data_IF_186348256176
#
_entry.id   IF_186348256176
#
_cell.length_a   1.000
_cell.length_b   1.000
_cell.length_c   1.000
_cell.angle_alpha   90.00
_cell.angle_beta   90.00
_cell.angle_gamma   90.00
#
_symmetry.space_group_name_H-M   'P 1'
#
loop_
_entity.id
_entity.type
_entity.pdbx_description
1 polymer ?
#
# COMPACT_ATOMS: atom_id res chain seq x y z
N UNK A 1 -2.74 15.22 25.24
CA UNK A 1 -2.90 15.51 24.31
C UNK A 1 -3.68 13.80 23.58
N UNK A 2 -4.50 13.32 23.79
CA UNK A 2 -4.69 11.80 22.77
C UNK A 2 -4.85 12.42 21.09
N UNK A 3 -3.67 12.37 20.47
CA UNK A 3 -3.78 12.36 18.72
C UNK A 3 -5.14 11.41 18.09
N UNK A 4 -6.37 11.85 18.37
CA UNK A 4 -7.16 10.91 17.66
C UNK A 4 -7.02 10.24 16.09
N UNK A 5 -5.74 10.22 15.75
CA UNK A 5 -5.10 9.92 14.21
C UNK A 5 -5.26 8.13 14.87
N UNK A 6 -6.22 7.44 14.20
CA UNK A 6 -6.03 5.84 13.92
C UNK A 6 -4.87 5.86 13.60
N UNK A 7 -5.03 4.25 13.49
CA UNK A 7 -3.70 3.67 12.90
C UNK A 7 -4.10 3.53 11.32
N UNK A 8 -2.76 3.36 10.52
CA UNK A 8 -2.61 3.52 9.30
C UNK A 8 -2.37 2.02 8.60
N UNK A 9 -2.32 1.52 7.81
CA UNK A 9 -1.96 0.50 7.52
C UNK A 9 -1.58 0.72 5.20
N UNK A 10 -0.11 0.70 5.79
CA UNK A 10 0.55 1.03 4.56
C UNK A 10 1.19 -0.68 3.88
N UNK A 11 0.34 -0.63 2.66
CA UNK A 11 0.57 -1.79 1.29
C UNK A 11 2.04 -1.44 0.69
N UNK A 12 3.15 -2.10 0.86
CA UNK A 12 4.33 -1.81 0.28
C UNK A 12 4.93 -3.06 -0.31
N UNK A 13 5.85 -2.62 -1.70
CA UNK A 13 7.07 -3.60 -2.34
C UNK A 13 8.41 -3.60 -2.32
N UNK A 14 9.26 -4.29 -1.27
CA UNK A 14 10.29 -3.93 -1.07
C UNK A 14 11.32 -5.42 -1.82
N UNK A 15 11.04 -5.78 -2.83
CA UNK A 15 11.76 -6.34 -4.19
C UNK A 15 12.84 -6.12 -4.52
N UNK A 16 13.37 -4.72 -5.15
CA UNK A 16 14.06 -3.91 -5.48
C UNK A 16 15.32 -3.26 -4.66
N UNK A 17 16.33 -3.66 -4.88
CA UNK A 17 17.53 -3.46 -4.24
C UNK A 17 17.70 -1.13 -4.06
N UNK A 18 17.18 -1.06 -4.91
CA UNK A 18 17.47 0.23 -5.42
C UNK A 18 15.97 1.12 -4.54
N UNK A 19 14.95 0.67 -4.55
CA UNK A 19 13.90 1.11 -4.07
C UNK A 19 12.51 0.39 -3.28
N UNK A 20 11.92 1.26 -2.57
CA UNK A 20 10.72 0.88 -1.65
C UNK A 20 9.65 1.70 -2.91
N UNK A 21 8.71 0.63 -2.98
CA UNK A 21 7.19 1.15 -3.42
C UNK A 21 6.28 1.27 -2.73
N UNK A 22 5.43 2.17 -2.42
CA UNK A 22 4.33 2.23 -1.06
C UNK A 22 3.21 2.13 -2.51
N UNK A 23 2.57 0.90 -2.32
CA UNK A 23 1.30 0.77 -3.01
C UNK A 23 0.13 1.61 -2.86
N UNK A 24 0.06 1.29 -1.52
CA UNK A 24 -1.47 2.13 -0.94
C UNK A 24 -1.45 2.47 0.78
N UNK A 25 -2.22 3.29 0.98
CA UNK A 25 -1.84 4.18 2.80
C UNK A 25 -3.48 4.40 2.63
N UNK A 26 -3.79 3.87 3.72
CA UNK A 26 -5.00 4.37 4.61
C UNK A 26 -5.17 3.99 5.79
N UNK A 27 -6.26 4.73 6.60
CA UNK A 27 -6.75 4.99 7.65
C UNK A 27 -7.11 3.38 8.26
N UNK A 28 -6.74 2.63 9.05
CA UNK A 28 -7.51 1.37 9.46
C UNK A 28 -8.83 1.51 10.23
N UNK A 29 -9.32 0.77 9.45
CA UNK A 29 -10.80 0.83 9.81
C UNK A 29 -11.00 -0.22 10.90
N UNK A 30 -11.02 -1.45 10.13
CA UNK A 30 -10.71 -2.52 10.56
C UNK A 30 -9.59 -3.70 11.00
N UNK A 31 -9.38 -4.70 11.41
CA UNK A 31 -8.36 -5.64 11.41
C UNK A 31 -8.06 -6.49 10.21
N UNK A 32 -8.98 -6.53 9.16
CA UNK A 32 -9.31 -6.93 7.92
C UNK A 32 -8.90 -5.99 7.10
N UNK A 33 -7.74 -6.04 6.03
CA UNK A 33 -8.22 -5.66 4.92
C UNK A 33 -9.28 -5.60 4.12
N UNK A 34 -10.11 -4.69 3.66
CA UNK A 34 -10.99 -4.31 2.51
C UNK A 34 -10.47 -5.23 1.84
N UNK A 35 -11.31 -5.56 0.64
CA UNK A 35 -11.61 -6.22 -0.52
C UNK A 35 -11.07 -4.75 -1.87
N UNK A 36 -11.62 -3.50 -1.34
CA UNK A 36 -11.55 -2.58 -2.34
C UNK A 36 -9.96 -2.11 -1.70
N UNK A 37 -9.56 -1.74 -0.73
CA UNK A 37 -8.03 -1.18 -0.67
C UNK A 37 -7.04 -2.22 -1.60
N UNK A 38 -7.10 -4.25 -1.10
CA UNK A 38 -6.39 -4.73 -1.69
C UNK A 38 -6.37 -4.62 -3.59
N UNK A 39 -8.01 -4.60 -3.83
CA UNK A 39 -7.80 -4.35 -5.08
C UNK A 39 -7.09 -3.16 -6.28
N UNK A 40 -7.08 -1.53 -5.05
CA UNK A 40 -6.11 -0.81 -5.41
C UNK A 40 -4.66 -0.84 -5.41
N UNK A 41 -4.60 -1.48 -4.17
CA UNK A 41 -2.87 -2.24 -4.26
C UNK A 41 -2.75 -3.14 -5.42
N UNK A 42 -3.50 -3.89 -5.80
CA UNK A 42 -3.22 -5.05 -7.17
C UNK A 42 -3.33 -4.10 -8.06
N UNK A 43 -3.78 -3.09 -8.38
CA UNK A 43 -3.65 -2.74 -9.79
C UNK A 43 -2.64 -1.82 -9.98
N UNK A 44 -2.11 -0.69 -8.31
CA UNK A 44 -1.08 -0.05 -8.57
C UNK A 44 0.36 -1.00 -8.61
N UNK A 45 0.94 -2.03 -8.17
CA UNK A 45 1.29 -3.34 -8.29
C UNK A 45 1.80 -3.29 -9.39
N UNK A 46 0.94 -3.54 -10.71
CA UNK A 46 1.21 -3.92 -11.89
C UNK A 46 1.53 -3.12 -12.51
N UNK A 47 1.49 -1.53 -12.13
CA UNK A 47 2.12 -0.49 -12.71
C UNK A 47 3.33 -0.78 -12.21
N UNK A 48 3.48 -0.72 -10.63
CA UNK A 48 5.14 -1.13 -10.68
C UNK A 48 5.91 -1.94 -11.36
N UNK A 49 5.14 -3.19 -11.96
CA UNK A 49 5.81 -4.26 -13.05
C UNK A 49 5.92 -3.51 -14.31
N UNK A 50 5.11 -3.14 -15.14
CA UNK A 50 5.25 -1.85 -16.40
C UNK A 50 6.70 -1.44 -15.88
N UNK A 51 6.61 -0.47 -14.97
CA UNK A 51 8.08 0.50 -14.18
C UNK A 51 8.86 -0.41 -14.29
N UNK A 52 9.16 -1.40 -13.66
CA UNK A 52 10.35 -2.02 -13.76
C UNK A 52 10.95 -3.07 -14.39
N UNK A 53 10.03 -2.84 -16.01
CA UNK A 53 10.24 -3.94 -17.13
C UNK A 53 10.80 -2.52 -17.92
N UNK A 54 10.41 -1.33 -17.69
CA UNK A 54 11.28 -0.15 -18.90
C UNK A 54 13.19 0.18 -18.01
#
# INVERSE_FOLDING_TARGET
>A
MRSHSGAYRVIYLARFEQAVYVLHCFVKKTQRTSGHDKRIAKARFQSVLEEQRR
#
